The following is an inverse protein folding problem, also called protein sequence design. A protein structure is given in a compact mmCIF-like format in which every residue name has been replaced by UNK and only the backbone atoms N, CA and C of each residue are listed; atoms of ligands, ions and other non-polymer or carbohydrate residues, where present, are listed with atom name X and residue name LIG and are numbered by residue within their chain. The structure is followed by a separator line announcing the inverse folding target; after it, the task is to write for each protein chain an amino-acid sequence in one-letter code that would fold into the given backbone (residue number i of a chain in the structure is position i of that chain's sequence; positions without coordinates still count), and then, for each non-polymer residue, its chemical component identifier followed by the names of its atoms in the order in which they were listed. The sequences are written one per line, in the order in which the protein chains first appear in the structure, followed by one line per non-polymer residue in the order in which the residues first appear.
data_IF_802896726676
#
_entry.id   IF_802896726676
#
_cell.length_a   1.000
_cell.length_b   1.000
_cell.length_c   1.000
_cell.angle_alpha   90.00
_cell.angle_beta   90.00
_cell.angle_gamma   90.00
#
_symmetry.space_group_name_H-M   'P 1'
#
loop_
_entity.id
_entity.type
_entity.pdbx_description
1 polymer ?
#
# COMPACT_ATOMS: atom_id res chain seq x y z
N UNK A 1 18.75 3.07 -23.80
CA UNK A 1 19.37 2.43 -23.40
C UNK A 1 18.27 1.54 -22.50
N UNK A 2 17.89 0.55 -22.19
CA UNK A 2 16.60 0.37 -21.07
C UNK A 2 17.89 0.44 -19.77
N UNK A 3 17.27 1.45 -18.42
CA UNK A 3 18.04 1.68 -17.72
C UNK A 3 17.60 0.56 -16.96
N UNK A 4 19.01 -0.29 -16.65
CA UNK A 4 18.90 -1.29 -15.64
C UNK A 4 18.45 -1.18 -14.38
N UNK A 5 17.67 -1.70 -13.68
CA UNK A 5 17.45 -1.42 -12.19
C UNK A 5 18.25 -2.51 -11.85
N UNK A 6 19.55 -2.56 -11.50
CA UNK A 6 20.74 -3.88 -11.11
C UNK A 6 20.57 -3.67 -9.61
N UNK A 7 20.51 -2.45 -9.10
CA UNK A 7 20.37 -1.85 -7.48
C UNK A 7 19.01 -2.39 -6.89
N UNK A 8 18.31 -2.66 -7.72
CA UNK A 8 16.65 -2.53 -7.00
C UNK A 8 16.52 -4.11 -6.52
N UNK A 9 16.39 -3.87 -5.34
CA UNK A 9 16.21 -5.17 -4.36
C UNK A 9 14.45 -5.19 -3.79
N UNK A 10 13.84 -4.98 -3.86
CA UNK A 10 11.85 -4.50 -3.88
C UNK A 10 11.98 -4.74 -5.34
N UNK A 11 10.74 -5.94 -5.44
CA UNK A 11 9.81 -5.57 -6.45
C UNK A 11 8.16 -5.46 -6.17
N UNK A 12 7.64 -4.46 -6.70
CA UNK A 12 5.98 -4.47 -6.77
C UNK A 12 5.52 -5.11 -8.25
N UNK A 13 4.33 -5.95 -8.01
CA UNK A 13 3.31 -6.44 -9.57
C UNK A 13 2.25 -5.99 -9.23
N UNK A 14 2.06 -4.63 -9.99
CA UNK A 14 0.47 -4.48 -10.14
C UNK A 14 -0.64 -5.73 -10.61
N UNK A 15 -0.93 -6.05 -10.06
CA UNK A 15 -2.39 -6.83 -10.32
C UNK A 15 -3.40 -5.94 -10.58
N UNK A 16 -4.07 -5.47 -11.93
CA UNK A 16 -5.16 -4.73 -11.87
C UNK A 16 -7.05 -5.39 -11.97
N UNK A 17 -6.88 -6.37 -11.46
CA UNK A 17 -7.66 -7.17 -11.84
C UNK A 17 -8.70 -7.04 -10.12
N UNK A 18 -10.15 -6.76 -10.72
CA UNK A 18 -11.11 -6.87 -9.30
C UNK A 18 -12.56 -7.27 -9.58
N UNK A 19 -12.95 -8.05 -9.01
CA UNK A 19 -14.65 -8.55 -9.39
C UNK A 19 -15.73 -7.42 -9.19
N UNK A 20 -15.34 -5.53 -8.64
CA UNK A 20 -15.95 -4.76 -8.60
C UNK A 20 -15.48 -3.91 -8.91
N UNK A 21 -16.21 -2.70 -8.67
CA UNK A 21 -15.70 -1.38 -8.18
C UNK A 21 -15.89 -1.08 -6.99
N UNK A 22 -15.33 -0.50 -5.59
CA UNK A 22 -15.62 -0.56 -4.77
C UNK A 22 -15.85 1.31 -4.93
N UNK A 23 -16.81 1.85 -3.79
CA UNK A 23 -17.55 3.07 -4.16
C UNK A 23 -16.45 4.15 -4.15
N UNK A 24 -15.17 3.94 -3.13
CA UNK A 24 -14.08 4.99 -2.56
C UNK A 24 -12.77 4.93 -3.73
N UNK A 25 -12.90 3.67 -4.19
CA UNK A 25 -11.57 3.06 -4.91
C UNK A 25 -11.16 4.40 -5.89
N UNK A 26 -10.40 4.56 -6.20
CA UNK A 26 -9.50 5.29 -7.27
C UNK A 26 -8.41 4.64 -8.40
N UNK A 27 -8.17 3.61 -7.26
CA UNK A 27 -6.63 2.58 -8.21
C UNK A 27 -6.95 1.97 -10.03
N UNK A 28 -6.12 2.30 -10.50
CA UNK A 28 -6.08 2.03 -12.05
C UNK A 28 -6.60 0.25 -11.82
N UNK A 29 -7.73 -0.08 -12.21
CA UNK A 29 -7.88 -1.58 -12.01
C UNK A 29 -8.88 -1.72 -13.07
N UNK A 30 -9.01 -3.28 -13.62
CA UNK A 30 -9.95 -3.85 -14.57
C UNK A 30 -11.01 -4.53 -13.91
N UNK A 31 -12.45 -4.32 -13.62
CA UNK A 31 -13.13 -5.24 -13.48
C UNK A 31 -13.34 -6.35 -14.16
N UNK A 32 -13.18 -7.61 -13.45
CA UNK A 32 -13.57 -9.05 -14.71
C UNK A 32 -13.94 -9.56 -13.46
N UNK A 33 -14.82 -10.61 -14.41
CA UNK A 33 -15.12 -11.97 -14.02
C UNK A 33 -14.24 -13.29 -14.19
N UNK A 34 -13.63 -13.27 -15.25
CA UNK A 34 -12.87 -14.09 -15.63
C UNK A 34 -11.26 -13.94 -15.32
N UNK A 35 -10.48 -13.68 -14.57
CA UNK A 35 -9.29 -13.22 -15.06
C UNK A 35 -8.07 -13.71 -15.87
N UNK A 36 -7.60 -13.23 -16.41
CA UNK A 36 -6.37 -13.90 -17.72
C UNK A 36 -5.24 -14.47 -16.94
N UNK A 37 -4.96 -15.06 -16.11
CA UNK A 37 -4.35 -15.39 -14.88
C UNK A 37 -2.95 -15.72 -15.66
N UNK A 38 -2.98 -16.80 -16.78
CA UNK A 38 -2.21 -17.32 -17.29
C UNK A 38 -1.40 -15.99 -18.50
N UNK A 39 -2.00 -15.57 -19.19
CA UNK A 39 -1.43 -14.40 -19.88
C UNK A 39 -1.05 -12.77 -19.39
N UNK A 40 -1.33 -12.91 -18.26
CA UNK A 40 -0.66 -11.51 -17.42
C UNK A 40 0.43 -11.80 -16.56
N UNK A 41 0.28 -13.41 -16.16
CA UNK A 41 1.54 -13.91 -15.51
C UNK A 41 3.30 -13.83 -16.19
N UNK A 42 2.72 -14.62 -17.70
CA UNK A 42 3.50 -14.15 -18.18
C UNK A 42 4.22 -13.21 -19.47
N UNK A 43 3.08 -12.53 -19.30
CA UNK A 43 3.40 -10.68 -19.49
C UNK A 43 4.30 -9.80 -18.14
N UNK A 44 4.18 -10.13 -17.45
CA UNK A 44 4.52 -10.04 -16.31
C UNK A 44 6.24 -10.49 -16.55
N UNK A 45 6.34 -11.76 -16.65
CA UNK A 45 7.55 -12.55 -16.73
C UNK A 45 8.11 -11.71 -17.92
N UNK A 46 7.91 -11.57 -18.81
CA UNK A 46 8.39 -10.71 -20.22
C UNK A 46 8.87 -9.35 -19.68
N UNK A 47 8.25 -8.60 -18.98
CA UNK A 47 8.19 -7.06 -18.58
C UNK A 47 9.83 -7.17 -17.61
N UNK A 48 10.17 -8.12 -16.83
CA UNK A 48 10.62 -8.47 -16.12
C UNK A 48 12.35 -8.81 -16.23
N UNK A 49 12.11 -9.61 -17.34
CA UNK A 49 12.94 -10.27 -18.38
C UNK A 49 13.29 -8.76 -19.28
N UNK A 50 13.23 -7.68 -19.65
CA UNK A 50 13.58 -6.67 -20.16
C UNK A 50 14.02 -5.63 -19.34
N UNK A 51 14.50 -5.56 -18.42
CA UNK A 51 14.48 -4.85 -17.21
C UNK A 51 15.67 -5.49 -16.77
N UNK A 52 15.73 -6.34 -16.28
CA UNK A 52 16.99 -7.13 -15.67
C UNK A 52 17.87 -7.56 -16.83
N UNK A 53 18.99 -7.68 -16.44
CA UNK A 53 20.11 -7.49 -17.35
C UNK A 53 20.81 -9.34 -17.12
N UNK A 54 20.68 -9.88 -18.83
CA UNK A 54 20.51 -11.26 -18.87
C UNK A 54 22.43 -11.41 -17.91
N UNK A 55 22.31 -12.70 -17.22
CA UNK A 55 23.51 -13.13 -16.48
C UNK A 55 23.61 -12.22 -14.85
N UNK A 56 22.62 -11.19 -14.74
CA UNK A 56 23.17 -10.36 -13.78
C UNK A 56 22.26 -10.32 -12.86
N UNK A 57 21.58 -11.84 -12.00
CA UNK A 57 20.31 -11.67 -11.09
C UNK A 57 20.61 -10.84 -9.90
N UNK A 58 18.94 -10.14 -10.22
CA UNK A 58 18.63 -9.27 -9.16
C UNK A 58 18.13 -10.15 -7.46
N UNK A 59 18.93 -10.23 -6.98
CA UNK A 59 18.32 -10.64 -5.24
C UNK A 59 17.11 -9.64 -4.66
N UNK A 60 15.95 -10.59 -4.72
CA UNK A 60 14.68 -9.30 -3.99
C UNK A 60 14.87 -9.40 -2.21
N UNK A 61 14.77 -8.56 -1.98
CA UNK A 61 14.54 -8.51 -0.45
C UNK A 61 12.66 -8.41 0.02
N UNK A 62 12.22 -8.20 -1.52
CA UNK A 62 10.69 -7.88 -0.89
C UNK A 62 10.03 -8.31 -2.53
N UNK A 63 9.30 -9.18 -2.27
CA UNK A 63 7.53 -8.97 -3.31
C UNK A 63 6.75 -8.88 -3.13
N UNK A 64 5.81 -7.59 -3.73
CA UNK A 64 4.59 -7.25 -3.32
C UNK A 64 3.59 -7.31 -4.15
N UNK A 65 2.13 -8.28 -4.10
CA UNK A 65 1.60 -8.07 -5.03
C UNK A 65 0.26 -7.43 -4.70
N UNK A 66 0.13 -6.13 -5.33
CA UNK A 66 -0.89 -5.02 -4.79
C UNK A 66 -1.80 -4.68 -5.59
N UNK A 67 -2.29 -3.50 -5.66
CA UNK A 67 -3.17 -3.03 -6.99
C UNK A 67 -4.53 -3.18 -6.65
N UNK A 68 -5.41 -3.86 -7.77
CA UNK A 68 -6.46 -4.77 -8.18
C UNK A 68 -6.68 -5.50 -6.36
N UNK A 69 -7.01 -6.45 -6.85
CA UNK A 69 -6.98 -7.97 -6.11
C UNK A 69 -6.33 -8.56 -5.93
N UNK A 70 -5.24 -8.67 -6.09
CA UNK A 70 -4.19 -9.87 -6.27
C UNK A 70 -4.61 -11.40 -5.94
N UNK A 71 -5.41 -11.49 -4.78
CA UNK A 71 -5.71 -12.75 -4.06
C UNK A 71 -6.88 -13.22 -5.43
N UNK A 72 -7.29 -12.75 -6.17
CA UNK A 72 -8.26 -13.31 -7.45
C UNK A 72 -7.37 -14.08 -8.25
N UNK A 73 -6.07 -14.04 -8.66
CA UNK A 73 -5.48 -14.75 -9.08
C UNK A 73 -5.20 -16.06 -8.98
N UNK A 74 -6.00 -16.39 -8.00
CA UNK A 74 -6.20 -17.76 -6.93
C UNK A 74 -4.50 -18.34 -6.74
N UNK A 75 -4.37 -19.33 -6.09
CA UNK A 75 -3.11 -20.04 -5.60
C UNK A 75 -2.20 -20.36 -6.54
N UNK A 76 -2.89 -21.02 -7.59
CA UNK A 76 -2.20 -21.39 -8.92
C UNK A 76 -1.64 -20.35 -9.57
N UNK A 77 -2.53 -19.32 -9.80
CA UNK A 77 -1.92 -18.23 -10.95
C UNK A 77 -1.02 -17.34 -10.45
N UNK A 78 -1.15 -17.36 -8.41
CA UNK A 78 0.15 -16.51 -7.38
C UNK A 78 1.56 -17.79 -7.82
N UNK A 79 1.17 -18.96 -7.87
CA UNK A 79 2.53 -19.74 -7.96
C UNK A 79 3.04 -19.39 -9.03
N UNK A 80 2.13 -19.22 -10.32
CA UNK A 80 2.64 -19.16 -11.72
C UNK A 80 3.60 -18.11 -11.69
N UNK A 81 2.67 -16.92 -11.24
CA UNK A 81 3.06 -15.84 -11.36
C UNK A 81 4.69 -15.73 -10.83
N UNK A 82 4.57 -16.06 -9.49
CA UNK A 82 6.26 -16.52 -8.71
C UNK A 82 7.03 -17.08 -9.70
N UNK A 83 6.52 -18.33 -10.04
CA UNK A 83 7.46 -18.78 -11.03
C UNK A 83 8.13 -18.07 -12.00
N UNK A 84 7.11 -17.61 -13.14
CA UNK A 84 7.48 -16.66 -13.70
C UNK A 84 8.51 -15.19 -13.03
N UNK A 85 8.33 -14.83 -12.47
CA UNK A 85 9.64 -14.15 -11.50
C UNK A 85 10.83 -14.34 -11.47
N UNK A 86 10.70 -15.85 -11.03
CA UNK A 86 12.33 -16.35 -10.64
C UNK A 86 12.84 -16.57 -11.85
N UNK A 87 11.57 -17.40 -13.09
CA UNK A 87 12.66 -17.53 -14.13
C UNK A 87 13.21 -16.74 -15.23
N UNK A 88 12.95 -15.19 -14.53
CA UNK A 88 13.99 -14.08 -15.14
C UNK A 88 14.90 -13.52 -14.46
N UNK A 89 15.67 -13.88 -14.12
CA UNK A 89 17.00 -13.87 -12.99
C UNK A 89 17.14 -13.11 -11.83
N UNK A 90 15.52 -12.81 -11.41
CA UNK A 90 15.17 -12.24 -10.03
C UNK A 90 14.92 -13.55 -9.43
N UNK A 91 15.35 -13.42 -7.94
CA UNK A 91 15.68 -14.09 -7.36
C UNK A 91 15.07 -13.94 -5.60
N UNK A 92 14.75 -14.50 -4.70
CA UNK A 92 13.88 -14.44 -3.42
C UNK A 92 15.15 -14.02 -2.24
N UNK A 93 15.60 -13.64 -1.94
CA UNK A 93 16.54 -13.74 -0.87
C UNK A 93 16.16 -14.35 0.04
N UNK A 94 17.12 -15.07 0.57
CA UNK A 94 16.80 -16.02 2.40
C UNK A 94 15.99 -15.06 2.69
N UNK A 95 14.57 -15.11 3.44
CA UNK A 95 14.02 -14.34 4.46
C UNK A 95 13.52 -13.41 3.77
N UNK A 96 13.23 -13.19 2.01
CA UNK A 96 12.34 -12.27 1.61
C UNK A 96 10.90 -12.15 1.90
N UNK A 97 10.04 -11.00 2.14
CA UNK A 97 9.15 -10.60 2.41
C UNK A 97 8.33 -10.91 1.43
N UNK A 98 7.57 -11.73 1.14
CA UNK A 98 6.68 -11.83 -0.45
C UNK A 98 5.19 -11.34 0.10
N UNK A 99 4.76 -10.43 0.31
CA UNK A 99 2.99 -10.13 0.28
C UNK A 99 2.38 -9.98 -0.54
N UNK A 100 1.35 -10.69 -0.15
CA UNK A 100 -0.21 -10.58 -0.98
C UNK A 100 -1.13 -9.76 -0.73
N UNK A 101 -1.56 -8.58 -1.43
CA UNK A 101 -2.91 -8.40 -1.07
C UNK A 101 -4.02 -9.11 -1.39
N UNK A 102 -4.97 -9.94 -0.65
CA UNK A 102 -6.68 -10.06 -0.43
C UNK A 102 -7.48 -9.94 0.20
N UNK A 103 -8.62 -10.04 -0.50
CA UNK A 103 -10.02 -10.10 0.11
C UNK A 103 -10.96 -11.24 1.21
N UNK A 104 -11.36 -10.76 1.80
CA UNK A 104 -11.95 -11.93 2.94
C UNK A 104 -12.64 -12.73 1.86
N UNK A 105 -13.48 -12.42 0.92
CA UNK A 105 -14.28 -12.97 -0.05
C UNK A 105 -13.03 -14.12 -0.57
N UNK A 106 -12.49 -14.30 -1.16
CA UNK A 106 -11.16 -14.74 -1.76
C UNK A 106 -10.65 -15.70 -1.38
N UNK A 107 -11.23 -16.24 0.41
CA UNK A 107 -10.75 -17.25 1.06
C UNK A 107 -11.55 -18.33 0.90
N UNK A 108 -11.27 -18.92 -0.26
CA UNK A 108 -11.94 -20.57 -0.33
C UNK A 108 -10.94 -21.26 0.17
N UNK A 109 -11.84 -22.64 1.02
CA UNK A 109 -11.38 -23.75 1.02
C UNK A 109 -10.05 -24.10 0.86
N UNK A 110 -8.36 -24.15 1.59
CA UNK A 110 -6.88 -24.15 0.55
C UNK A 110 -6.49 -23.17 -0.23
N UNK A 111 -7.50 -22.02 -0.36
CA UNK A 111 -6.54 -20.98 -0.99
C UNK A 111 -5.32 -20.34 -0.27
N UNK A 112 -5.67 -19.82 1.22
CA UNK A 112 -4.31 -19.84 1.76
C UNK A 112 -3.42 -20.54 2.33
N UNK A 113 -2.94 -21.93 2.16
CA UNK A 113 -2.33 -22.47 2.08
C UNK A 113 -1.67 -22.78 1.04
N UNK A 114 -2.26 -22.56 -0.30
CA UNK A 114 -2.23 -22.87 -1.98
C UNK A 114 -0.73 -20.70 -2.21
N UNK A 115 -1.44 -20.50 -1.23
CA UNK A 115 -0.40 -19.14 -1.14
C UNK A 115 0.60 -19.23 -0.59
N UNK A 116 0.75 -19.69 0.55
CA UNK A 116 1.96 -20.48 1.27
C UNK A 116 2.62 -21.24 0.36
N UNK A 117 2.05 -22.09 -0.08
CA UNK A 117 2.61 -23.07 -1.17
C UNK A 117 3.82 -22.30 -2.31
N UNK A 118 2.96 -20.97 -2.69
CA UNK A 118 3.84 -20.10 -3.63
C UNK A 118 4.74 -19.15 -2.75
N UNK A 119 4.88 -19.19 -2.01
CA UNK A 119 6.14 -18.47 -0.88
C UNK A 119 5.62 -17.51 -0.61
N UNK A 120 4.26 -17.41 -0.18
CA UNK A 120 3.56 -16.03 -0.06
C UNK A 120 4.14 -16.40 2.04
N UNK A 121 4.61 -14.87 2.67
CA UNK A 121 4.66 -15.24 3.55
C UNK A 121 4.05 -14.19 4.59
N UNK A 122 3.56 -13.45 3.84
CA UNK A 122 3.15 -11.92 4.37
C UNK A 122 1.10 -11.75 3.57
N UNK A 123 0.71 -11.57 4.27
CA UNK A 123 -0.73 -11.05 3.87
C UNK A 123 -1.17 -9.33 4.14
N UNK A 124 -2.07 -9.06 3.45
CA UNK A 124 -2.82 -7.54 3.56
C UNK A 124 -4.09 -8.13 3.19
N UNK A 125 -5.03 -7.72 4.30
CA UNK A 125 -6.17 -8.02 3.74
C UNK A 125 -7.14 -7.05 3.97
N UNK A 126 -7.86 -6.88 3.34
CA UNK A 126 -8.84 -5.73 3.16
C UNK A 126 -10.29 -5.76 3.64
N UNK A 127 -10.34 -5.60 4.87
CA UNK A 127 -11.39 -5.59 5.70
C UNK A 127 -12.40 -4.64 5.32
N UNK A 128 -11.67 -3.14 5.74
CA UNK A 128 -12.02 -1.95 5.56
C UNK A 128 -12.86 -1.61 6.49
N UNK A 129 -14.10 -2.21 7.39
CA UNK A 129 -14.79 -1.87 8.56
C UNK A 129 -15.36 -3.38 8.90
N UNK A 130 -15.85 -3.65 10.11
CA UNK A 130 -16.76 -4.84 10.70
C UNK A 130 -18.08 -4.44 10.96
N UNK A 131 -18.49 -2.86 9.93
CA UNK A 131 -20.22 -3.21 10.26
C UNK A 131 -20.99 -3.29 8.89
N UNK A 132 -21.53 -4.22 8.51
CA UNK A 132 -22.33 -4.89 7.53
C UNK A 132 -22.55 -3.25 6.71
N UNK A 133 -23.67 -2.54 7.18
CA UNK A 133 -23.95 -1.18 6.19
C UNK A 133 -23.09 -0.70 5.55
N UNK A 134 -21.61 -0.32 6.44
CA UNK A 134 -20.58 0.37 6.02
C UNK A 134 -19.63 -0.57 4.79
N UNK A 135 -19.96 -1.88 4.98
CA UNK A 135 -19.43 -2.90 3.44
C UNK A 135 -20.30 -2.53 2.71
N UNK A 136 -21.65 -2.65 2.50
CA UNK A 136 -22.45 -2.40 1.58
C UNK A 136 -22.32 -1.17 1.05
N UNK A 137 -22.11 -0.75 1.28
CA UNK A 137 -22.06 1.33 1.22
C UNK A 137 -20.80 1.27 0.27
N UNK A 138 -19.80 0.46 0.69
CA UNK A 138 -18.40 0.57 0.25
C UNK A 138 -18.28 -0.55 -1.02
N UNK A 139 -19.70 -1.25 -1.30
CA UNK A 139 -19.59 -2.05 -2.59
C UNK A 139 -18.64 -3.12 -2.03
N UNK A 140 -18.43 -3.57 -0.87
CA UNK A 140 -17.42 -5.01 -0.69
C UNK A 140 -18.48 -6.16 -0.61
N UNK A 141 -17.60 -7.08 -1.16
CA UNK A 141 -17.75 -8.58 -1.25
C UNK A 141 -18.17 -9.36 -0.49
N UNK A 142 -17.88 -9.18 0.85
CA UNK A 142 -18.10 -9.99 2.37
C UNK A 142 -18.18 -9.10 3.35
N UNK A 143 -18.92 -9.85 4.32
CA UNK A 143 -19.72 -9.57 5.04
C UNK A 143 -18.56 -9.60 6.47
N UNK A 144 -18.92 -9.04 7.88
CA UNK A 144 -17.78 -8.89 9.16
C UNK A 144 -17.63 -10.30 9.53
N UNK A 145 -18.18 -11.38 9.45
CA UNK A 145 -17.90 -12.74 10.04
C UNK A 145 -16.97 -13.61 8.87
N UNK A 146 -17.09 -12.97 7.48
CA UNK A 146 -16.25 -13.44 6.78
C UNK A 146 -14.50 -13.09 6.61
N UNK A 147 -14.75 -11.41 7.16
CA UNK A 147 -13.20 -10.81 7.26
C UNK A 147 -12.47 -11.48 8.53
N UNK A 148 -13.27 -11.80 9.74
CA UNK A 148 -12.93 -12.60 10.78
C UNK A 148 -12.18 -14.33 10.19
N UNK A 149 -12.76 -14.50 9.40
CA UNK A 149 -12.37 -16.01 9.15
C UNK A 149 -11.68 -16.04 7.97
N UNK A 150 -11.34 -15.13 7.34
CA UNK A 150 -10.18 -15.12 6.46
C UNK A 150 -9.05 -14.92 7.34
N UNK A 151 -9.03 -13.95 8.38
CA UNK A 151 -7.65 -14.09 9.30
C UNK A 151 -7.40 -14.82 9.96
N UNK A 152 -8.51 -15.85 10.31
CA UNK A 152 -8.24 -17.30 11.14
C UNK A 152 -7.65 -18.49 10.19
N UNK A 153 -8.28 -18.33 8.64
CA UNK A 153 -7.83 -19.00 7.68
C UNK A 153 -6.68 -18.84 7.30
N UNK A 154 -5.88 -17.70 7.12
CA UNK A 154 -4.40 -17.70 7.13
C UNK A 154 -3.37 -18.34 8.09
N UNK A 155 -4.08 -17.63 9.22
CA UNK A 155 -3.05 -18.40 10.70
C UNK A 155 -2.98 -19.36 10.69
N UNK A 156 -4.44 -20.27 10.52
CA UNK A 156 -4.25 -21.85 10.23
C UNK A 156 -3.51 -22.47 8.82
N UNK A 157 -3.32 -21.87 8.01
CA UNK A 157 -2.38 -22.49 6.92
C UNK A 157 -0.96 -21.73 7.32
N UNK A 158 -0.77 -21.20 7.85
CA UNK A 158 1.06 -21.22 8.75
C UNK A 158 1.52 -19.77 8.20
N UNK A 159 0.83 -18.60 8.44
CA UNK A 159 0.91 -16.92 7.93
C UNK A 159 1.04 -16.36 9.44
N UNK A 160 2.30 -15.53 9.62
CA UNK A 160 2.58 -15.42 11.06
C UNK A 160 2.55 -13.75 10.49
N UNK A 161 2.58 -13.58 9.35
CA UNK A 161 2.81 -11.80 9.32
C UNK A 161 1.41 -11.39 8.34
N UNK A 162 0.38 -10.92 9.54
CA UNK A 162 -1.15 -10.81 8.87
C UNK A 162 -1.24 -9.37 8.75
N UNK A 163 -1.74 -8.35 8.02
CA UNK A 163 -1.82 -7.31 7.89
C UNK A 163 -3.64 -7.22 7.60
N UNK A 164 -3.97 -6.14 8.51
CA UNK A 164 -5.83 -5.93 7.71
C UNK A 164 -6.18 -4.60 7.78
N UNK A 165 -6.80 -4.05 6.68
CA UNK A 165 -6.72 -3.00 6.27
C UNK A 165 -8.28 -2.39 6.30
N UNK A 166 -8.17 -0.78 7.28
CA UNK A 166 -9.47 -0.16 8.10
C UNK A 166 -9.77 1.29 7.21
N UNK A 167 -10.81 1.63 7.54
CA UNK A 167 -11.10 3.16 6.66
C UNK A 167 -11.52 3.43 7.77
N UNK A 168 -11.37 4.67 8.08
CA UNK A 168 -11.77 5.85 9.07
C UNK A 168 -12.80 6.76 8.37
N UNK A 169 -13.14 8.02 9.13
CA UNK A 169 -13.58 8.89 8.80
C UNK A 169 -14.91 8.95 8.08
N UNK A 170 -15.72 7.62 8.35
CA UNK A 170 -16.89 7.33 7.68
C UNK A 170 -18.10 8.40 7.85
N UNK A 171 -18.85 8.78 6.86
CA UNK A 171 -20.36 9.08 6.96
C UNK A 171 -20.87 8.48 8.50
N UNK A 172 -21.25 9.40 9.06
CA UNK A 172 -22.25 9.27 10.41
C UNK A 172 -23.62 8.42 10.13
N UNK A 173 -24.08 8.92 8.96
CA UNK A 173 -25.46 8.44 8.67
C UNK A 173 -25.23 6.52 8.44
N UNK A 174 -23.98 5.99 8.40
CA UNK A 174 -23.93 4.82 8.16
C UNK A 174 -24.33 4.21 9.60
N UNK A 175 -24.26 5.00 10.54
CA UNK A 175 -24.19 4.12 11.98
C UNK A 175 -23.40 3.34 12.64
N UNK A 176 -21.82 3.46 12.10
CA UNK A 176 -20.51 2.86 12.90
C UNK A 176 -20.13 3.63 13.39
N UNK A 177 -19.64 2.82 14.88
CA UNK A 177 -18.95 2.74 15.71
C UNK A 177 -17.62 2.14 15.65
N UNK A 178 -16.54 3.35 15.73
CA UNK A 178 -15.43 3.72 14.97
C UNK A 178 -14.25 2.39 16.44
N UNK A 179 -15.22 2.26 17.95
CA UNK A 179 -14.38 1.85 18.85
C UNK A 179 -14.66 0.37 18.78
N UNK A 180 -15.58 -0.01 18.09
CA UNK A 180 -16.16 -1.35 18.13
C UNK A 180 -15.44 -2.17 16.70
N UNK A 181 -14.88 -1.31 15.87
CA UNK A 181 -14.32 -1.16 15.14
C UNK A 181 -12.55 -1.83 15.41
N UNK A 182 -12.08 -0.63 15.92
CA UNK A 182 -11.14 -1.01 16.62
C UNK A 182 -10.77 -2.56 17.73
N UNK A 183 -11.72 -2.38 18.51
CA UNK A 183 -11.79 -4.02 19.01
C UNK A 183 -11.89 -5.00 18.56
N UNK A 184 -12.51 -5.28 17.26
CA UNK A 184 -12.83 -6.56 16.75
C UNK A 184 -11.29 -6.79 15.99
N UNK A 185 -10.77 -5.53 15.57
CA UNK A 185 -9.59 -5.60 14.69
C UNK A 185 -8.50 -6.19 16.16
N UNK A 186 -8.58 -5.34 17.21
CA UNK A 186 -7.62 -5.84 18.18
C UNK A 186 -7.68 -7.20 18.62
N UNK A 187 -8.78 -7.34 18.89
CA UNK A 187 -9.34 -8.82 19.60
C UNK A 187 -9.17 -10.47 18.42
N UNK A 188 -8.80 -9.63 16.91
CA UNK A 188 -8.16 -10.30 15.49
C UNK A 188 -6.67 -10.79 16.18
N UNK A 189 -6.20 -9.75 16.60
CA UNK A 189 -4.77 -10.09 16.90
C UNK A 189 -3.39 -9.81 15.31
N UNK A 190 -4.39 -9.12 14.45
CA UNK A 190 -3.10 -8.91 13.56
C UNK A 190 -1.59 -8.48 13.76
N UNK A 191 -0.69 -9.11 12.78
CA UNK A 191 0.82 -8.61 13.23
C UNK A 191 0.51 -6.97 12.69
N UNK A 192 -0.04 -6.33 11.96
CA UNK A 192 -0.03 -4.91 11.21
C UNK A 192 -1.13 -4.76 11.06
N UNK A 193 -1.76 -3.35 11.13
CA UNK A 193 -2.64 -2.68 11.09
C UNK A 193 -2.39 -1.71 10.05
N UNK A 194 -3.40 -1.32 9.08
CA UNK A 194 -2.98 -0.30 7.82
C UNK A 194 -4.69 0.66 8.15
N UNK A 195 -4.43 1.99 9.04
CA UNK A 195 -5.38 2.58 8.41
C UNK A 195 -5.90 3.71 7.55
N UNK A 196 -6.44 3.98 7.02
CA UNK A 196 -6.77 5.03 5.73
C UNK A 196 -7.35 5.63 6.60
N UNK A 197 -7.68 7.11 5.93
CA UNK A 197 -8.42 8.37 6.26
C UNK A 197 -9.66 7.91 4.63
N UNK A 198 -10.92 7.66 4.89
CA UNK A 198 -11.47 8.45 3.82
C UNK A 198 -11.10 9.33 2.90
N UNK A 199 -11.07 9.29 1.81
CA UNK A 199 -10.92 10.28 0.64
C UNK A 199 -11.82 10.42 -0.52
N UNK A 200 -12.35 11.63 -0.70
CA UNK A 200 -13.17 11.68 -2.17
C UNK A 200 -12.44 12.40 -3.12
N UNK A 201 -12.61 10.84 -4.04
CA UNK A 201 -11.58 11.06 -5.45
C UNK A 201 -12.64 11.51 -6.00
N UNK A 202 -12.74 12.47 -6.81
CA UNK A 202 -13.54 12.78 -8.27
C UNK A 202 -14.03 11.53 -9.00
N UNK A 203 -12.88 11.01 -9.46
CA UNK A 203 -13.46 10.02 -10.69
C UNK A 203 -14.17 8.45 -9.81
N UNK A 204 -14.41 8.45 -8.70
CA UNK A 204 -14.76 7.82 -8.07
C UNK A 204 -16.44 7.31 -7.84
N UNK A 205 -17.45 6.25 -7.87
CA UNK A 205 -18.63 6.56 -7.23
C UNK A 205 -18.99 7.04 -6.14
N UNK A 206 -18.45 7.43 -4.83
CA UNK A 206 -18.38 8.85 -4.09
C UNK A 206 -18.04 9.94 -4.27
N UNK A 207 -16.91 10.19 -4.80
CA UNK A 207 -16.65 11.48 -5.50
C UNK A 207 -17.75 11.62 -6.58
N UNK A 208 -18.59 11.02 -7.12
CA UNK A 208 -20.23 11.37 -8.28
C UNK A 208 -21.08 11.45 -7.09
N UNK A 209 -21.23 10.88 -5.90
CA UNK A 209 -22.18 10.96 -5.11
C UNK A 209 -22.27 12.70 -4.43
N UNK A 210 -20.97 13.00 -3.60
CA UNK A 210 -20.31 14.06 -3.01
C UNK A 210 -20.65 15.03 -4.02
N UNK A 211 -20.40 15.45 -5.36
CA UNK A 211 -20.17 16.24 -6.83
C UNK A 211 -22.11 16.14 -6.26
N UNK A 212 -22.82 15.36 -6.21
CA UNK A 212 -24.53 15.77 -6.90
C UNK A 212 -25.30 16.17 -5.34
N UNK A 213 -24.31 16.08 -3.95
CA UNK A 213 -24.62 16.43 -3.18
C UNK A 213 -25.65 15.03 -1.81
N UNK A 214 -25.54 14.08 -3.00
CA UNK A 214 -26.09 12.70 -2.08
C UNK A 214 -25.35 12.16 -1.42
N UNK A 215 -23.93 12.24 -1.31
CA UNK A 215 -22.97 12.06 0.27
C UNK A 215 -22.19 13.12 0.79
N UNK A 216 -21.99 13.48 2.04
CA UNK A 216 -21.62 14.41 2.35
C UNK A 216 -20.02 13.89 2.51
N UNK A 217 -19.31 15.18 1.99
CA UNK A 217 -17.71 14.69 2.49
C UNK A 217 -16.90 14.28 3.95
N UNK A 218 -15.92 13.86 3.93
CA UNK A 218 -15.60 13.61 5.06
C UNK A 218 -15.65 14.94 6.45
N UNK A 219 -15.63 14.71 7.04
CA UNK A 219 -15.29 15.66 8.45
C UNK A 219 -13.92 15.71 8.87
N UNK A 220 -13.34 16.78 8.69
CA UNK A 220 -11.90 16.94 9.11
C UNK A 220 -11.80 16.89 10.38
N UNK A 221 -12.93 17.01 11.35
CA UNK A 221 -12.91 17.03 12.93
C UNK A 221 -13.05 15.48 13.11
N UNK A 222 -14.08 15.06 12.72
CA UNK A 222 -14.16 13.42 12.71
C UNK A 222 -13.12 12.23 12.56
N UNK A 223 -12.06 13.11 11.39
CA UNK A 223 -11.03 11.99 10.82
C UNK A 223 -10.20 12.25 12.49
N UNK A 224 -9.98 13.53 12.27
CA UNK A 224 -8.91 13.71 13.50
C UNK A 224 -9.12 13.02 15.38
N UNK A 225 -10.13 12.93 15.24
CA UNK A 225 -10.83 12.22 16.69
C UNK A 225 -10.89 10.77 16.42
N UNK A 226 -10.89 9.97 15.46
CA UNK A 226 -10.95 8.49 14.67
C UNK A 226 -9.63 8.48 14.69
N UNK A 227 -8.73 9.22 14.00
CA UNK A 227 -7.44 8.90 14.30
C UNK A 227 -6.34 8.91 15.21
N UNK A 228 -6.86 9.82 16.58
CA UNK A 228 -6.37 9.93 17.63
C UNK A 228 -7.38 8.86 18.70
N UNK A 229 -7.95 8.19 18.69
CA UNK A 229 -8.82 7.35 19.14
C UNK A 229 -8.01 5.83 18.93
N UNK A 230 -7.75 5.79 17.80
CA UNK A 230 -7.07 4.80 17.07
C UNK A 230 -5.43 4.51 17.66
N UNK A 231 -5.01 5.90 17.55
CA UNK A 231 -3.49 5.68 17.73
C UNK A 231 -3.65 5.32 19.60
N UNK A 232 -4.71 5.59 20.37
CA UNK A 232 -4.91 5.52 22.02
C UNK A 232 -4.89 4.25 22.06
N UNK A 233 -5.92 3.83 21.37
CA UNK A 233 -6.67 2.08 21.48
C UNK A 233 -5.06 0.75 21.20
N UNK A 234 -4.71 1.16 19.73
CA UNK A 234 -3.52 0.19 19.62
C UNK A 234 -2.78 0.68 20.01
N UNK A 235 -1.96 1.80 20.27
CA UNK A 235 -0.75 1.73 21.24
C UNK A 235 -0.98 1.04 22.36
N UNK A 236 -2.11 1.37 23.18
CA UNK A 236 -2.45 0.91 24.48
C UNK A 236 -2.75 -0.92 24.45
N UNK A 237 -2.43 -1.55 23.35
CA UNK A 237 -3.23 -2.80 22.85
C UNK A 237 -1.24 -3.24 22.40
N UNK A 238 -0.24 -2.53 22.31
CA UNK A 238 1.31 -2.89 22.19
C UNK A 238 1.37 -2.63 20.75
N UNK A 239 0.76 -2.43 19.00
CA UNK A 239 1.21 -1.79 18.11
C UNK A 239 1.70 -0.36 18.31
N UNK A 240 2.92 -0.74 17.71
CA UNK A 240 3.83 0.63 17.54
C UNK A 240 3.76 1.83 15.97
N UNK A 241 2.73 2.31 16.10
CA UNK A 241 2.38 3.63 15.45
C UNK A 241 3.63 4.14 14.33
N UNK A 242 3.96 3.41 12.89
CA UNK A 242 5.69 3.57 13.23
C UNK A 242 5.22 4.60 11.68
N UNK A 243 4.35 4.63 11.25
CA UNK A 243 4.15 5.74 10.02
C UNK A 243 3.05 6.08 10.25
N UNK A 244 2.39 7.48 9.28
CA UNK A 244 1.08 8.03 9.28
C UNK A 244 -0.08 7.52 9.13
N UNK A 245 0.16 6.14 8.60
CA UNK A 245 -0.92 5.24 8.65
C UNK A 245 -1.14 3.88 8.71
N UNK A 246 0.19 3.27 9.47
CA UNK A 246 0.73 2.04 9.52
C UNK A 246 0.45 1.64 11.02
N UNK A 247 -0.09 0.71 11.91
CA UNK A 247 0.44 -0.02 12.95
C UNK A 247 1.20 -1.26 12.73
N UNK A 248 1.88 -1.59 13.33
CA UNK A 248 2.52 -2.68 13.36
C UNK A 248 3.27 -3.74 14.99
N UNK A 249 3.10 -4.73 15.25
CA UNK A 249 3.73 -5.03 16.44
C UNK A 249 5.10 -5.00 16.44
N UNK A 250 6.02 -5.34 17.15
CA UNK A 250 7.50 -5.16 17.28
C UNK A 250 8.10 -6.10 16.42
N UNK A 251 8.87 -5.48 15.09
CA UNK A 251 9.21 -6.44 14.34
C UNK A 251 8.32 -7.02 13.17
N UNK A 252 7.05 -6.31 12.84
CA UNK A 252 6.56 -6.74 12.23
C UNK A 252 5.67 -5.35 11.21
N UNK A 253 7.29 -4.35 11.19
CA UNK A 253 6.78 -3.62 10.33
C UNK A 253 6.96 -4.16 8.56
N UNK A 254 5.80 -3.57 7.46
CA UNK A 254 6.18 -3.75 6.52
C UNK A 254 7.65 -3.59 6.03
N UNK A 255 8.17 -4.02 5.30
CA UNK A 255 9.70 -4.06 4.51
C UNK A 255 9.79 -3.67 3.29
N UNK A 256 8.65 -3.67 2.70
CA UNK A 256 8.21 -3.36 1.42
C UNK A 256 7.89 -1.62 1.13
N UNK A 257 6.96 -1.50 2.23
CA UNK A 257 6.44 -0.21 2.75
C UNK A 257 7.58 0.92 2.88
N UNK A 258 8.33 0.07 3.94
CA UNK A 258 9.10 1.16 4.71
C UNK A 258 10.60 1.81 3.27
N UNK A 259 10.21 0.34 2.48
CA UNK A 259 11.92 0.42 1.62
C UNK A 259 11.32 2.15 0.59
N UNK A 260 9.62 2.35 0.36
CA UNK A 260 9.27 3.70 -0.20
C UNK A 260 9.89 4.73 0.31
N UNK A 261 9.52 5.06 2.41
CA UNK A 261 9.70 5.71 2.87
C UNK A 261 11.17 6.10 3.05
N UNK A 262 11.92 5.12 2.69
CA UNK A 262 13.44 5.57 2.97
C UNK A 262 13.68 6.07 1.63
N UNK A 263 13.30 5.59 0.51
CA UNK A 263 13.31 6.55 -0.70
C UNK A 263 14.34 5.45 -1.73
N UNK A 264 14.60 3.99 -1.37
CA UNK A 264 15.31 3.42 -2.13
C UNK A 264 14.93 2.75 -3.40
N UNK A 265 15.80 2.30 -4.22
CA UNK A 265 15.37 1.61 -5.78
C UNK A 265 14.46 0.47 -5.56
N UNK A 266 13.25 0.64 -6.69
CA UNK A 266 12.43 -0.42 -6.64
C UNK A 266 12.06 -0.48 -8.39
N UNK A 267 11.12 -2.19 -8.33
CA UNK A 267 11.04 -2.57 -9.69
C UNK A 267 9.12 -2.21 -9.73
N UNK A 268 8.98 -1.51 -10.56
CA UNK A 268 7.26 -2.49 -10.55
C UNK A 268 6.69 -2.18 -11.71
N UNK A 269 6.53 -3.38 -12.02
CA UNK A 269 6.15 -4.32 -13.21
C UNK A 269 3.97 -4.20 -12.91
N UNK A 270 3.79 -4.71 -14.82
CA UNK A 270 2.48 -4.34 -14.38
C UNK A 270 2.05 -3.12 -15.19
N UNK A 271 0.47 -2.63 -15.73
CA UNK A 271 0.10 -1.57 -15.42
C UNK A 271 0.20 -0.95 -14.85
N UNK A 272 0.13 0.42 -14.96
CA UNK A 272 -0.01 1.18 -13.65
C UNK A 272 1.66 1.39 -12.32
N UNK A 273 2.28 0.64 -12.84
CA UNK A 273 2.83 0.28 -11.91
C UNK A 273 4.13 1.45 -12.13
N UNK A 274 4.71 1.58 -10.66
CA UNK A 274 5.80 3.45 -10.46
C UNK A 274 7.29 1.97 -10.85
N UNK A 275 8.41 2.79 -10.99
CA UNK A 275 9.40 2.36 -10.80
C UNK A 275 10.62 3.69 -10.27
N UNK A 276 11.36 3.04 -9.70
CA UNK A 276 12.23 4.39 -9.31
C UNK A 276 13.87 3.58 -9.02
N UNK A 277 14.75 4.23 -9.83
CA UNK A 277 16.06 3.68 -9.44
C UNK A 277 17.08 4.43 -8.79
N UNK A 278 16.52 5.25 -8.32
CA UNK A 278 17.58 6.05 -7.11
C UNK A 278 17.28 7.41 -7.67
N UNK A 279 17.40 7.66 -8.98
CA UNK A 279 17.23 9.35 -9.46
C UNK A 279 15.76 9.21 -10.43
N UNK A 280 15.16 8.52 -11.54
CA UNK A 280 14.54 8.80 -12.09
C UNK A 280 13.20 7.81 -11.77
N UNK A 281 12.01 8.19 -11.66
CA UNK A 281 10.91 7.95 -11.51
C UNK A 281 9.91 7.47 -12.98
N UNK A 282 9.67 6.35 -12.47
CA UNK A 282 9.32 5.89 -13.99
C UNK A 282 7.35 5.02 -13.81
N UNK A 283 6.89 5.43 -14.91
CA UNK A 283 5.07 4.76 -14.65
C UNK A 283 4.68 3.87 -15.89
N UNK A 284 4.34 2.94 -15.97
CA UNK A 284 3.79 2.22 -17.28
C UNK A 284 2.18 2.78 -17.51
N UNK A 285 1.89 2.51 -18.72
CA UNK A 285 0.74 2.43 -19.10
C UNK A 285 -0.74 2.00 -18.25
N UNK A 286 -1.60 2.28 -17.37
CA UNK A 286 -2.34 2.31 -17.00
C UNK A 286 -3.68 1.30 -17.02
N UNK A 287 -4.07 1.49 -18.44
CA UNK A 287 -4.89 0.42 -19.15
C UNK A 287 -4.44 -0.77 -19.38
N UNK A 288 -5.03 -2.12 -18.75
CA UNK A 288 -4.52 -2.91 -19.16
C UNK A 288 -4.13 -3.68 -20.52
N UNK A 289 -5.19 -3.69 -20.92
CA UNK A 289 -4.91 -4.06 -22.95
C UNK A 289 -3.91 -3.32 -23.03
N UNK A 290 -3.80 -2.04 -22.96
CA UNK A 290 -2.74 -1.30 -24.15
C UNK A 290 -1.26 -1.72 -23.33
N UNK A 291 -1.04 -2.13 -21.89
CA UNK A 291 -0.01 -2.74 -21.46
C UNK A 291 0.11 -3.71 -22.32
N UNK A 292 -0.72 -4.64 -22.36
CA UNK A 292 -0.33 -6.21 -22.82
C UNK A 292 -0.30 -5.64 -23.95
N UNK A 293 -1.02 -4.97 -24.77
CA UNK A 293 -0.31 -5.20 -26.18
C UNK A 293 1.16 -4.63 -26.48
N UNK A 294 1.67 -3.09 -25.81
CA UNK A 294 2.88 -3.39 -25.70
C UNK A 294 4.27 -4.25 -24.98
N UNK A 295 3.62 -5.08 -24.42
CA UNK A 295 4.14 -6.39 -24.02
C UNK A 295 4.75 -7.45 -24.77
N UNK A 296 3.67 -7.76 -25.28
CA UNK A 296 3.30 -8.74 -26.32
C UNK A 296 4.41 -7.74 -27.66
N UNK A 297 4.03 -6.98 -28.04
CA UNK A 297 5.01 -6.24 -29.34
C UNK A 297 6.44 -6.06 -28.89
N UNK A 298 7.39 -6.36 -27.75
CA UNK A 298 8.17 -6.38 -27.44
C UNK A 298 8.51 -5.08 -26.88
N UNK A 299 7.56 -3.70 -26.91
CA UNK A 299 7.93 -2.46 -26.80
C UNK A 299 8.29 -2.21 -25.25
N UNK A 300 8.85 -1.54 -24.65
CA UNK A 300 8.80 -1.12 -22.90
C UNK A 300 7.27 -0.17 -22.85
N UNK A 301 6.61 -1.03 -21.80
CA UNK A 301 4.93 -0.46 -21.46
C UNK A 301 5.15 0.97 -20.77
N UNK A 302 6.47 1.84 -20.45
CA UNK A 302 6.27 2.81 -19.99
C UNK A 302 5.62 4.33 -20.60
N UNK A 303 4.60 4.67 -19.89
CA UNK A 303 3.87 5.80 -20.14
C UNK A 303 4.79 7.80 -19.81
N UNK A 304 5.40 7.30 -18.71
CA UNK A 304 6.06 8.53 -19.07
C UNK A 304 7.40 8.77 -17.68
N UNK A 305 7.83 9.22 -18.08
CA UNK A 305 9.58 9.26 -17.16
C UNK A 305 9.78 10.43 -16.36
N UNK A 306 10.28 10.53 -15.08
CA UNK A 306 10.91 11.69 -14.05
C UNK A 306 11.92 11.69 -13.85
N UNK A 307 13.01 12.58 -14.29
CA UNK A 307 14.67 12.81 -13.43
C UNK A 307 14.03 13.60 -12.57
N UNK A 308 14.32 13.32 -10.73
CA UNK A 308 14.10 13.92 -9.65
C UNK A 308 15.15 14.88 -9.44
N UNK A 309 14.98 16.16 -9.91
CA UNK A 309 16.14 17.31 -9.20
C UNK A 309 16.35 17.06 -7.91
N UNK A 310 17.61 17.43 -7.17
CA UNK A 310 18.27 17.86 -6.40
C UNK A 310 17.40 18.62 -5.23
N UNK A 311 16.54 19.74 -6.17
CA UNK A 311 15.13 20.12 -4.88
C UNK A 311 14.09 19.35 -4.60
N UNK A 312 13.87 18.23 -5.69
CA UNK A 312 12.94 17.43 -5.44
C UNK A 312 13.15 16.52 -4.34
N UNK A 313 14.87 15.94 -4.90
CA UNK A 313 14.93 15.10 -3.67
C UNK A 313 14.95 15.33 -2.48
N UNK A 314 15.57 16.64 -1.92
CA UNK A 314 15.38 17.12 -0.65
C UNK A 314 14.23 17.12 -0.26
N UNK A 315 12.68 18.14 -0.85
CA UNK A 315 11.73 17.45 -0.79
C UNK A 315 10.96 16.67 -0.26
N UNK A 316 11.53 15.56 -1.02
CA UNK A 316 11.08 14.39 -0.98
C UNK A 316 11.68 13.70 0.47
N UNK A 317 12.98 13.29 0.52
CA UNK A 317 13.58 13.46 1.98
C UNK A 317 12.74 13.84 3.41
N UNK A 318 12.41 15.21 2.88
CA UNK A 318 11.97 15.50 4.15
C UNK A 318 10.49 15.33 4.46
N UNK A 319 9.87 15.03 3.54
CA UNK A 319 8.12 14.54 3.36
C UNK A 319 7.92 13.33 3.97
N UNK A 320 8.76 12.05 3.44
CA UNK A 320 9.20 10.67 4.18
C UNK A 320 9.43 10.43 4.82
N UNK A 321 10.74 11.15 5.40
CA UNK A 321 11.12 11.03 6.82
C UNK A 321 10.41 11.62 7.75
N UNK A 322 9.32 12.88 7.23
CA UNK A 322 8.20 13.20 8.39
C UNK A 322 7.43 12.76 8.41
N UNK A 323 6.93 11.18 7.72
CA UNK A 323 5.96 10.71 7.38
C UNK A 323 5.72 9.39 8.43
N UNK A 324 7.04 9.33 8.44
CA UNK A 324 7.52 7.84 9.81
C UNK A 324 8.04 8.68 11.16
N UNK A 325 7.79 7.71 12.15
CA UNK A 325 8.55 7.80 13.67
C UNK A 325 9.99 8.12 13.60
N UNK A 326 10.65 7.41 12.40
CA UNK A 326 12.46 8.37 12.11
C UNK A 326 12.29 9.25 12.07
N UNK A 327 11.84 10.34 11.43
CA UNK A 327 11.55 11.79 11.04
C UNK A 327 12.67 11.91 10.50
N UNK A 328 13.10 13.55 9.76
CA UNK A 328 13.90 13.90 9.00
C UNK A 328 14.72 14.76 9.68
N UNK A 329 15.64 14.91 8.97
CA UNK A 329 17.12 15.85 9.22
C UNK A 329 16.89 17.04 8.33
N UNK A 330 16.30 18.43 9.21
CA UNK A 330 16.04 19.95 8.39
C UNK A 330 17.15 20.61 8.87
N UNK A 331 17.40 21.89 7.83
CA UNK A 331 18.66 22.15 8.26
C UNK A 331 18.09 23.55 7.74
N UNK A 332 19.08 25.12 8.63
CA UNK A 332 18.27 26.68 7.72
C UNK A 332 17.15 26.85 8.25
N UNK A 333 16.16 28.06 7.02
CA UNK A 333 15.05 28.42 7.35
C UNK A 333 14.02 26.77 7.73
N UNK A 334 13.80 25.61 7.43
CA UNK A 334 12.97 24.61 7.80
C UNK A 334 13.57 24.11 8.78
N UNK A 335 14.07 24.01 9.33
CA UNK A 335 14.54 23.85 10.63
C UNK A 335 14.00 24.70 11.92
N UNK A 336 14.33 26.16 11.17
CA UNK A 336 13.48 27.41 12.29
C UNK A 336 11.78 26.91 12.31
N UNK A 337 11.45 26.79 10.98
CA UNK A 337 9.93 26.26 10.89
C UNK A 337 9.43 25.09 11.91
N UNK A 338 10.35 24.11 11.60
CA UNK A 338 10.32 22.99 12.58
C UNK A 338 10.10 23.36 14.21
N UNK A 339 10.89 24.26 14.26
CA UNK A 339 10.65 24.72 16.11
C UNK A 339 9.58 25.63 16.39
N UNK A 340 8.88 26.19 15.41
CA UNK A 340 7.32 26.65 15.19
C UNK A 340 6.41 25.64 15.93
N UNK A 341 6.32 24.50 14.75
CA UNK A 341 5.98 23.49 14.82
C UNK A 341 5.77 22.63 16.48
N UNK A 342 7.25 22.78 16.62
CA UNK A 342 7.53 22.06 18.08
C UNK A 342 6.84 22.85 19.41
N UNK A 343 6.98 24.62 18.91
CA UNK A 343 6.12 25.31 20.30
C UNK A 343 4.41 24.65 20.08
N UNK A 344 3.93 24.50 18.88
CA UNK A 344 2.93 23.97 18.95
C UNK A 344 2.81 22.74 19.26
N UNK A 345 3.17 22.06 20.01
CA UNK A 345 3.22 20.74 20.31
C UNK A 345 3.09 19.74 18.80
N UNK A 346 3.30 20.34 17.63
CA UNK A 346 3.34 19.18 16.22
C UNK A 346 4.44 19.08 15.91
N UNK A 347 5.52 18.69 16.81
CA UNK A 347 7.02 18.36 16.32
C UNK A 347 7.83 18.20 17.43
N UNK A 348 8.46 17.10 17.17
CA UNK A 348 9.67 17.05 19.02
C UNK A 348 10.97 17.17 17.48
N UNK A 349 11.86 18.32 17.75
CA UNK A 349 12.99 18.83 17.21
C UNK A 349 14.34 18.34 18.40
N UNK A 350 15.54 17.47 18.08
CA UNK A 350 16.38 17.02 18.41
C UNK A 350 17.76 17.22 17.75
N UNK A 351 17.93 18.95 18.14
CA UNK A 351 19.38 19.19 17.21
C UNK A 351 19.36 19.61 15.81
N UNK A 352 19.45 18.57 14.31
CA UNK A 352 19.13 18.96 13.47
C UNK A 352 17.77 17.97 13.15
N UNK A 353 17.39 16.79 14.23
CA UNK A 353 16.24 16.12 13.49
C UNK A 353 14.83 16.34 14.01
N UNK A 354 14.01 16.09 13.29
CA UNK A 354 12.70 16.50 13.06
C UNK A 354 11.70 15.13 13.50
N UNK A 355 10.85 14.96 14.42
CA UNK A 355 10.08 13.82 14.10
C UNK A 355 8.73 14.34 14.26
N UNK A 356 7.55 14.32 13.51
CA UNK A 356 5.92 14.46 14.24
C UNK A 356 5.49 13.96 14.88
N UNK A 357 4.66 14.75 15.85
CA UNK A 357 3.31 13.99 17.09
C UNK A 357 2.56 13.43 16.27
N UNK A 358 1.54 12.69 16.74
CA UNK A 358 0.36 12.88 16.27
C UNK A 358 -0.53 13.80 15.70
N UNK A 359 -0.48 14.94 16.54
CA UNK A 359 -1.12 15.87 16.32
C UNK A 359 -0.41 16.48 14.53
N UNK A 360 1.17 16.99 14.64
CA UNK A 360 2.01 16.71 13.49
C UNK A 360 1.15 15.83 12.40
N UNK A 361 0.96 14.64 12.34
CA UNK A 361 0.85 13.82 11.51
C UNK A 361 -0.50 14.28 10.76
N UNK A 362 -1.53 14.42 11.39
CA UNK A 362 -2.96 15.07 11.31
C UNK A 362 -2.45 16.44 10.09
N UNK A 363 -1.46 16.89 10.48
CA UNK A 363 -1.12 18.26 9.70
C UNK A 363 0.07 17.93 8.37
N UNK A 364 0.66 16.67 8.31
CA UNK A 364 1.95 16.07 7.51
C UNK A 364 1.83 16.94 6.18
N UNK A 365 0.65 17.17 5.21
CA UNK A 365 0.85 17.99 3.80
C UNK A 365 1.23 18.86 3.99
N UNK A 366 0.39 19.75 4.68
CA UNK A 366 0.28 21.23 5.72
C UNK A 366 1.52 21.71 5.68
N UNK A 367 2.31 20.82 6.84
CA UNK A 367 3.24 21.31 7.39
C UNK A 367 4.77 21.10 6.43
N UNK A 368 4.68 19.76 5.71
CA UNK A 368 5.56 19.38 4.43
C UNK A 368 5.68 20.47 3.00
N UNK A 369 4.63 20.86 2.96
CA UNK A 369 4.16 22.04 2.12
C UNK A 369 4.96 23.47 2.70
N UNK A 370 5.24 23.74 3.20
CA UNK A 370 6.48 24.66 3.60
C UNK A 370 7.69 25.01 3.65
N UNK A 371 8.08 23.66 3.84
CA UNK A 371 9.60 23.41 3.19
C UNK A 371 10.11 23.47 1.90
N UNK A 372 11.11 24.09 1.91
CA UNK A 372 11.99 24.03 0.57
C UNK A 372 11.77 25.64 -0.21
N UNK A 373 10.71 26.26 0.80
CA UNK A 373 10.10 27.74 0.34
C UNK A 373 11.34 28.63 0.43
N UNK A 374 12.24 28.68 -0.43
CA UNK A 374 13.33 29.97 -0.42
C UNK A 374 12.85 31.17 -1.27
#
# INVERSE_FOLDING_TARGET
MPHSIASARHLYVHVPFCRRRCSYCDFSIAVRKDVPTQEFSTLVGQELGRRTEVGNPVELDTLYFGGGTPSQLGPAGVSFLVGQIQASDARLAPGAEVTLEANPEDFAPGSAGGWVAAGVNRLSVGIQSFHGPVLEWMHRGHSPDEAGAAVLAARRAGIDNISIDLIFGLPERLGRNWADDLARAIDLGPDHISLYALTVEPRTPLGRWTARGAESAPSDDRQADEFMAAREALGSAGWEHYEVSNYARPGRRSRHNSAYWRRVPYIGLGPSAHSFDGQTRRWNTDAFAAWATQVRAGTDPVAGDELVSDDQRRAELAYLGLRTDAGAALSGADLDRARLWAREGWAVVEGSHVRLTASGWLRLDALAAQLGGT
#
